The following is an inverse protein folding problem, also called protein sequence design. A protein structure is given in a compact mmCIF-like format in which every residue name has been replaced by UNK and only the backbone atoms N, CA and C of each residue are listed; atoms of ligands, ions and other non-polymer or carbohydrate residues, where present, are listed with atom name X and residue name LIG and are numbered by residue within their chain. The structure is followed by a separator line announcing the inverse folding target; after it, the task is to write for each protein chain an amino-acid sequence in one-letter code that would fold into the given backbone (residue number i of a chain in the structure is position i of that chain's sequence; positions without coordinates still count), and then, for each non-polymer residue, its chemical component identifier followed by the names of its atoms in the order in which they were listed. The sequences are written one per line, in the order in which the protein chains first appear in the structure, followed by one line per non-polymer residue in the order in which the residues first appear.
data_IF_212246174687
#
_entry.id   IF_212246174687
#
_cell.length_a   1.000
_cell.length_b   1.000
_cell.length_c   1.000
_cell.angle_alpha   90.00
_cell.angle_beta   90.00
_cell.angle_gamma   90.00
#
_symmetry.space_group_name_H-M   'P 1'
#
loop_
_entity.id
_entity.type
_entity.pdbx_description
1 polymer ?
#
# COMPACT_ATOMS: atom_id res chain seq x y z
N UNK A 1 -32.07 -19.86 62.65
CA UNK A 1 -31.83 -18.95 61.24
C UNK A 1 -31.03 -19.70 60.42
N UNK A 2 -31.56 -20.60 59.47
CA UNK A 2 -30.50 -21.28 58.44
C UNK A 2 -30.26 -20.27 57.50
N UNK A 3 -28.92 -19.98 56.58
CA UNK A 3 -28.62 -19.23 55.42
C UNK A 3 -29.22 -19.98 54.31
N UNK A 4 -29.54 -19.98 53.62
CA UNK A 4 -30.57 -20.05 52.31
C UNK A 4 -28.85 -19.96 51.35
N UNK A 5 -29.01 -20.73 50.91
CA UNK A 5 -27.97 -20.63 49.06
C UNK A 5 -29.03 -19.98 47.97
N UNK A 6 -28.35 -19.35 47.41
CA UNK A 6 -28.86 -18.69 46.13
C UNK A 6 -27.80 -18.86 45.35
N UNK A 7 -27.97 -19.83 44.28
CA UNK A 7 -27.19 -20.05 43.21
C UNK A 7 -27.53 -18.77 42.35
N UNK A 8 -26.46 -18.15 41.60
CA UNK A 8 -26.93 -17.34 40.35
C UNK A 8 -26.40 -18.02 38.92
N UNK A 9 -27.38 -18.38 38.35
CA UNK A 9 -26.48 -18.48 36.94
C UNK A 9 -26.76 -17.21 36.40
N UNK A 10 -25.34 -17.18 35.97
CA UNK A 10 -25.06 -15.84 35.30
C UNK A 10 -25.05 -17.41 33.40
N UNK A 11 -25.61 -16.30 32.72
CA UNK A 11 -26.34 -17.08 31.15
C UNK A 11 -24.95 -15.96 30.20
N UNK A 12 -23.86 -16.54 30.30
CA UNK A 12 -23.22 -15.86 29.26
C UNK A 12 -23.60 -16.13 27.89
N UNK A 13 -24.29 -14.59 27.16
CA UNK A 13 -24.49 -14.43 25.75
C UNK A 13 -22.96 -14.39 25.39
N UNK A 14 -22.54 -15.37 24.70
CA UNK A 14 -21.42 -15.60 23.23
C UNK A 14 -22.12 -14.21 22.76
N UNK A 15 -21.40 -13.13 22.14
CA UNK A 15 -21.72 -12.44 21.31
C UNK A 15 -20.24 -12.66 20.00
N UNK A 16 -21.41 -13.64 19.41
CA UNK A 16 -20.57 -14.08 18.08
C UNK A 16 -20.65 -12.84 16.89
N UNK A 17 -19.06 -11.61 17.10
CA UNK A 17 -18.89 -11.14 16.22
C UNK A 17 -18.93 -11.95 14.70
N UNK A 18 -19.61 -11.63 14.02
CA UNK A 18 -19.80 -12.55 12.65
C UNK A 18 -19.33 -10.92 12.22
N UNK A 19 -17.97 -10.76 11.17
CA UNK A 19 -17.94 -9.97 10.12
C UNK A 19 -18.37 -10.21 9.30
N UNK A 20 -19.23 -9.80 8.93
CA UNK A 20 -20.03 -9.68 7.74
C UNK A 20 -19.21 -9.02 6.74
N UNK A 21 -19.02 -9.85 5.68
CA UNK A 21 -18.02 -9.10 4.85
C UNK A 21 -19.21 -8.23 3.56
N UNK A 22 -18.59 -7.08 3.91
CA UNK A 22 -19.82 -5.98 2.82
C UNK A 22 -19.75 -6.63 1.36
N UNK A 23 -21.39 -6.95 1.26
CA UNK A 23 -21.18 -7.65 -0.44
C UNK A 23 -21.18 -6.49 -1.38
N UNK A 24 -21.08 -5.07 -0.93
CA UNK A 24 -20.77 -3.95 -1.92
C UNK A 24 -19.34 -4.36 -2.67
N UNK A 25 -18.35 -4.69 -1.93
CA UNK A 25 -16.73 -4.42 -2.01
C UNK A 25 -16.81 -6.12 -3.16
N UNK A 26 -17.29 -7.18 -2.83
CA UNK A 26 -17.49 -8.37 -3.58
C UNK A 26 -18.27 -7.93 -4.71
N UNK A 27 -18.88 -7.23 -5.18
CA UNK A 27 -19.59 -7.16 -6.49
C UNK A 27 -19.24 -6.52 -7.42
N UNK A 28 -18.06 -5.67 -6.81
CA UNK A 28 -16.72 -4.76 -8.07
C UNK A 28 -15.84 -5.79 -8.32
N UNK A 29 -15.22 -6.45 -7.30
CA UNK A 29 -14.44 -7.53 -7.90
C UNK A 29 -14.41 -8.46 -8.94
N UNK A 30 -15.91 -8.91 -8.79
CA UNK A 30 -16.27 -9.63 -10.58
C UNK A 30 -17.02 -8.85 -11.47
N UNK A 31 -16.41 -7.06 -11.53
CA UNK A 31 -16.73 -6.65 -12.33
C UNK A 31 -15.14 -6.27 -13.18
N UNK A 32 -13.83 -6.78 -12.46
CA UNK A 32 -12.31 -6.32 -13.27
C UNK A 32 -12.29 -7.69 -13.91
N UNK A 33 -11.90 -6.98 -15.17
CA UNK A 33 -11.64 -8.32 -16.57
C UNK A 33 -10.57 -9.32 -16.20
N UNK A 34 -10.52 -10.49 -16.81
CA UNK A 34 -10.21 -11.29 -16.03
C UNK A 34 -8.29 -10.88 -16.57
N UNK A 35 -7.90 -10.46 -17.82
CA UNK A 35 -6.57 -10.11 -17.87
C UNK A 35 -6.24 -9.84 -17.09
N UNK A 36 -6.54 -8.43 -16.04
CA UNK A 36 -6.24 -7.56 -15.48
C UNK A 36 -5.50 -8.28 -14.22
N UNK A 37 -5.82 -9.42 -13.84
CA UNK A 37 -5.73 -10.31 -12.68
C UNK A 37 -4.39 -11.33 -13.22
N UNK A 38 -4.53 -11.80 -14.67
CA UNK A 38 -3.57 -12.70 -15.16
C UNK A 38 -2.32 -12.06 -15.11
N UNK A 39 -2.34 -11.04 -15.74
CA UNK A 39 -1.09 -10.24 -16.32
C UNK A 39 -0.86 -8.80 -14.94
N UNK A 40 -0.89 -9.31 -13.67
CA UNK A 40 -1.00 -8.44 -12.06
C UNK A 40 0.61 -8.63 -12.04
N UNK A 41 1.20 -7.30 -11.85
CA UNK A 41 2.52 -7.38 -11.84
C UNK A 41 3.06 -8.14 -10.23
N UNK A 42 4.37 -8.77 -10.02
CA UNK A 42 5.08 -9.90 -9.00
C UNK A 42 6.23 -8.29 -8.42
N UNK A 43 5.83 -8.82 -7.21
CA UNK A 43 6.77 -7.75 -6.48
C UNK A 43 7.89 -8.06 -5.84
N UNK A 44 8.98 -8.22 -6.03
CA UNK A 44 10.22 -8.65 -4.64
C UNK A 44 10.18 -7.17 -3.96
N UNK A 45 10.21 -7.68 -2.76
CA UNK A 45 10.70 -6.77 -1.75
C UNK A 45 11.68 -7.00 -1.81
N UNK A 46 12.90 -5.78 -0.92
CA UNK A 46 13.85 -5.85 -0.57
C UNK A 46 14.39 -7.44 0.46
N UNK A 47 15.70 -7.76 0.28
CA UNK A 47 16.18 -9.18 1.43
C UNK A 47 16.25 -8.72 2.43
N UNK A 48 16.48 -7.83 3.17
CA UNK A 48 16.69 -6.78 4.35
C UNK A 48 14.96 -5.68 4.62
N UNK A 49 13.99 -6.14 3.55
CA UNK A 49 12.65 -4.56 4.17
C UNK A 49 12.35 -5.62 5.81
N UNK A 50 11.69 -3.94 6.00
CA UNK A 50 11.81 -4.00 7.36
C UNK A 50 10.19 -3.73 7.52
N UNK A 51 9.43 -2.53 6.40
CA UNK A 51 8.62 -2.03 6.61
C UNK A 51 7.37 -2.55 5.33
N UNK A 52 6.52 -3.50 5.64
CA UNK A 52 6.13 -4.80 4.72
C UNK A 52 4.95 -3.75 4.15
N UNK A 53 4.37 -4.27 2.55
CA UNK A 53 2.64 -3.85 2.58
C UNK A 53 1.98 -4.19 3.53
N UNK A 54 1.01 -2.74 3.70
CA UNK A 54 0.58 -2.44 5.01
C UNK A 54 -1.31 -2.75 4.62
N UNK A 55 -1.71 -3.15 5.47
CA UNK A 55 -3.26 -2.81 5.63
C UNK A 55 -3.94 -1.45 5.84
N UNK A 56 -4.73 -0.73 4.68
CA UNK A 56 -5.24 -0.01 4.95
C UNK A 56 -6.04 0.73 6.18
N UNK A 57 -7.22 -0.03 6.16
CA UNK A 57 -7.82 0.08 7.43
C UNK A 57 -7.15 0.09 8.67
N UNK A 58 -5.94 -0.75 8.98
CA UNK A 58 -5.35 -0.73 10.06
C UNK A 58 -4.45 0.69 10.07
N UNK A 59 -4.08 1.24 8.84
CA UNK A 59 -3.11 2.09 8.85
C UNK A 59 -4.13 3.59 9.49
N UNK A 60 -5.71 3.52 8.86
CA UNK A 60 -6.63 4.59 9.17
C UNK A 60 -7.48 4.46 10.59
N UNK A 61 -7.45 3.05 11.66
CA UNK A 61 -7.43 3.21 12.50
C UNK A 61 -6.51 3.59 13.53
N UNK A 62 -5.41 3.88 12.87
CA UNK A 62 -4.26 4.28 14.06
C UNK A 62 -3.77 5.82 13.44
N UNK A 63 -4.84 6.37 12.78
CA UNK A 63 -4.63 7.72 12.48
C UNK A 63 -5.88 8.92 13.05
N UNK A 64 -5.13 9.86 12.91
CA UNK A 64 -6.60 10.97 13.10
C UNK A 64 -6.05 12.14 11.98
N UNK A 65 -7.34 12.58 11.58
CA UNK A 65 -6.94 14.09 11.13
C UNK A 65 -6.26 15.65 11.28
N UNK A 66 -5.57 16.04 10.65
CA UNK A 66 -5.20 17.81 11.55
C UNK A 66 -5.20 18.49 10.57
N UNK A 67 -5.61 19.30 11.02
CA UNK A 67 -5.29 20.90 10.18
C UNK A 67 -4.38 22.03 10.67
N UNK A 68 -3.80 21.85 9.97
CA UNK A 68 -2.57 23.48 9.91
C UNK A 68 -1.62 22.54 11.52
N UNK A 69 -1.54 21.04 11.51
CA UNK A 69 -0.65 20.41 12.80
C UNK A 69 -1.23 20.50 14.21
N UNK A 70 -2.63 20.94 13.87
CA UNK A 70 -3.89 20.96 15.19
C UNK A 70 -4.69 19.78 14.74
N UNK A 71 -5.11 18.87 16.21
CA UNK A 71 -5.95 17.64 15.50
C UNK A 71 -7.35 18.49 15.20
N UNK A 72 -8.08 17.79 14.90
CA UNK A 72 -9.48 18.55 14.44
C UNK A 72 -10.36 17.53 15.93
N UNK A 73 -10.83 18.58 16.50
CA UNK A 73 -11.51 18.20 17.75
C UNK A 73 -12.86 19.04 17.79
N UNK A 74 -14.27 18.12 18.07
CA UNK A 74 -13.85 16.34 18.43
C UNK A 74 -13.14 15.55 16.80
N UNK A 75 -12.22 14.33 17.39
CA UNK A 75 -11.78 13.83 16.09
C UNK A 75 -13.07 13.48 15.51
N UNK A 76 -13.47 13.20 14.09
CA UNK A 76 -14.03 12.52 13.44
C UNK A 76 -13.87 11.09 13.61
N UNK A 77 -14.96 10.19 13.65
CA UNK A 77 -14.81 8.45 12.92
C UNK A 77 -14.90 8.58 11.55
N UNK A 78 -13.34 8.07 11.31
CA UNK A 78 -12.79 7.64 10.12
C UNK A 78 -12.82 6.00 9.83
N UNK A 79 -13.08 6.10 8.59
CA UNK A 79 -12.89 4.32 8.02
C UNK A 79 -12.55 4.29 6.12
N UNK A 80 -11.82 3.70 5.88
CA UNK A 80 -11.96 3.13 4.38
C UNK A 80 -12.85 3.73 3.60
N UNK A 81 -14.13 3.57 4.05
CA UNK A 81 -15.40 4.00 3.00
C UNK A 81 -15.62 5.45 3.65
N UNK A 82 -15.04 6.06 4.40
CA UNK A 82 -15.60 7.60 4.71
C UNK A 82 -14.68 8.91 5.03
N UNK A 83 -13.32 8.29 4.15
CA UNK A 83 -12.76 8.99 4.04
C UNK A 83 -12.83 10.54 3.60
N UNK A 84 -13.61 10.55 2.40
CA UNK A 84 -14.32 11.40 1.58
C UNK A 84 -15.53 12.43 2.53
N UNK A 85 -15.21 12.08 3.64
CA UNK A 85 -15.91 12.65 4.91
C UNK A 85 -14.85 13.76 5.21
N UNK A 86 -13.88 13.72 5.20
CA UNK A 86 -12.87 14.83 5.55
C UNK A 86 -12.51 16.42 4.31
N UNK A 87 -13.31 15.92 3.25
CA UNK A 87 -13.32 17.26 2.36
C UNK A 87 -13.90 17.90 3.12
N UNK A 88 -14.98 18.02 3.36
CA UNK A 88 -15.20 19.20 4.66
C UNK A 88 -14.56 20.30 5.01
N UNK A 89 -13.04 19.31 5.49
CA UNK A 89 -12.34 20.67 5.79
C UNK A 89 -11.49 21.22 4.81
N UNK A 90 -11.23 21.09 3.75
CA UNK A 90 -10.54 21.36 2.77
C UNK A 90 -10.88 22.86 2.23
N UNK A 91 -11.31 24.04 2.94
CA UNK A 91 -11.71 24.94 2.48
C UNK A 91 -10.43 26.60 2.55
N UNK A 92 -10.75 27.27 1.83
CA UNK A 92 -9.64 28.77 1.69
C UNK A 92 -8.47 27.56 1.90
N UNK A 93 -7.42 26.78 1.51
CA UNK A 93 -6.60 26.81 1.33
C UNK A 93 -5.98 25.39 2.52
N UNK A 94 -7.05 25.50 2.83
CA UNK A 94 -6.30 24.43 4.56
C UNK A 94 -6.73 23.36 3.82
N UNK A 95 -5.39 22.42 4.28
CA UNK A 95 -5.16 21.04 3.55
C UNK A 95 -5.44 19.84 4.93
N UNK A 96 -6.39 19.22 4.73
CA UNK A 96 -6.55 18.08 5.93
C UNK A 96 -5.59 17.22 5.56
N UNK A 97 -4.95 16.66 6.78
CA UNK A 97 -4.37 15.22 6.51
C UNK A 97 -4.03 14.16 7.52
N UNK A 98 -4.17 12.90 7.57
CA UNK A 98 -3.83 12.10 8.58
C UNK A 98 -2.28 11.74 9.07
N UNK A 99 -2.16 11.78 10.65
CA UNK A 99 -1.43 11.52 10.95
C UNK A 99 -1.28 10.64 12.38
N UNK A 100 -0.25 9.82 12.95
CA UNK A 100 -0.22 9.04 14.23
C UNK A 100 -0.94 9.58 15.04
N UNK A 101 -2.02 8.62 16.12
CA UNK A 101 -2.62 8.71 17.20
C UNK A 101 -1.87 9.35 18.32
N UNK A 102 -0.59 8.28 17.99
CA UNK A 102 0.57 7.88 18.79
C UNK A 102 1.96 8.63 18.29
N UNK A 103 2.88 9.11 19.22
CA UNK A 103 4.28 9.33 19.00
C UNK A 103 4.81 8.26 17.97
N UNK A 104 5.68 8.21 17.02
CA UNK A 104 6.26 7.65 15.98
C UNK A 104 7.64 7.19 16.46
N UNK A 105 7.96 7.42 17.74
CA UNK A 105 9.13 7.22 18.65
C UNK A 105 8.83 5.97 19.55
N UNK A 106 7.87 5.61 19.81
CA UNK A 106 7.01 4.60 20.22
C UNK A 106 7.27 3.42 19.53
N UNK A 107 7.66 3.13 18.18
CA UNK A 107 7.59 2.36 17.53
C UNK A 107 6.50 1.37 17.10
N UNK A 108 5.80 2.09 16.81
CA UNK A 108 4.51 1.24 16.45
C UNK A 108 4.04 0.36 15.58
N UNK A 109 3.92 -1.48 16.21
CA UNK A 109 4.30 -2.28 15.36
C UNK A 109 3.42 -2.49 13.80
N UNK A 110 2.46 -1.98 13.87
CA UNK A 110 1.72 -1.66 12.72
C UNK A 110 2.33 -1.02 11.17
N UNK A 111 3.17 -0.04 11.66
CA UNK A 111 4.28 0.29 10.67
C UNK A 111 5.05 -0.60 10.06
N UNK A 112 5.14 -1.81 10.41
CA UNK A 112 6.44 -2.58 9.87
C UNK A 112 5.25 -3.61 8.66
N UNK A 113 3.75 -3.27 8.75
CA UNK A 113 3.11 -3.95 7.73
C UNK A 113 3.14 -5.15 8.07
N UNK A 114 2.35 -5.52 7.05
CA UNK A 114 2.32 -7.28 6.85
C UNK A 114 3.48 -8.00 6.27
N UNK A 115 4.13 -8.72 6.78
CA UNK A 115 4.84 -9.85 5.65
C UNK A 115 4.68 -10.74 4.65
N UNK A 116 4.66 -10.87 3.52
CA UNK A 116 4.19 -11.38 2.36
C UNK A 116 4.55 -13.04 2.65
N UNK A 117 3.65 -14.45 3.24
CA UNK A 117 3.78 -15.56 2.85
C UNK A 117 4.06 -16.53 2.38
N UNK A 118 4.53 -17.59 1.97
CA UNK A 118 5.09 -18.39 1.17
C UNK A 118 5.03 -18.43 -0.13
N UNK A 119 3.73 -18.06 -0.35
CA UNK A 119 2.76 -17.77 -1.91
C UNK A 119 2.86 -16.28 -2.04
N UNK A 120 3.24 -15.46 -1.46
CA UNK A 120 3.73 -14.19 -1.70
C UNK A 120 2.30 -13.40 -1.31
N UNK A 121 1.51 -14.14 -0.33
CA UNK A 121 0.34 -13.62 0.32
C UNK A 121 0.29 -12.68 1.68
N UNK A 122 -0.15 -11.25 1.50
CA UNK A 122 -0.10 -10.53 2.76
C UNK A 122 -1.67 -11.00 3.31
N UNK A 123 -1.17 -11.63 4.17
CA UNK A 123 -2.42 -12.43 5.05
C UNK A 123 -3.48 -11.43 5.72
N UNK A 124 -4.86 -11.50 5.72
CA UNK A 124 -5.61 -10.91 6.80
C UNK A 124 -5.16 -9.39 6.73
N UNK A 125 -4.81 -8.46 5.43
CA UNK A 125 -4.47 -7.36 4.82
C UNK A 125 -4.59 -6.89 3.65
N UNK A 126 -5.52 -6.01 3.72
CA UNK A 126 -5.52 -4.96 2.23
C UNK A 126 -4.63 -4.13 1.74
N UNK A 127 -3.54 -4.41 1.35
CA UNK A 127 -2.11 -4.05 0.99
C UNK A 127 -2.35 -3.52 -0.38
N UNK A 128 -3.30 -3.93 -0.84
CA UNK A 128 -2.77 -3.25 -2.78
C UNK A 128 -4.74 -3.41 -3.30
N UNK A 129 -4.54 -1.97 -3.71
CA UNK A 129 -6.08 -1.60 -4.57
C UNK A 129 -6.16 -1.23 -5.86
N UNK A 130 -6.32 -1.94 -6.65
CA UNK A 130 -6.76 -2.38 -8.30
C UNK A 130 -7.49 -1.34 -8.74
N UNK A 131 -7.13 0.02 -9.56
CA UNK A 131 -8.04 1.15 -9.77
C UNK A 131 -8.23 0.68 -11.46
N UNK A 132 -8.82 0.31 -12.24
CA UNK A 132 -9.12 -0.06 -13.65
C UNK A 132 -9.90 1.36 -14.55
N UNK A 133 -9.10 1.82 -15.64
CA UNK A 133 -9.51 2.52 -16.22
C UNK A 133 -9.63 2.27 -17.73
N UNK A 134 -10.94 2.16 -18.06
CA UNK A 134 -11.37 2.16 -19.25
C UNK A 134 -10.94 3.47 -20.30
N UNK A 135 -9.96 3.46 -21.47
CA UNK A 135 -10.04 4.36 -22.39
C UNK A 135 -10.32 4.60 -23.40
N UNK A 136 -11.10 3.39 -23.58
CA UNK A 136 -11.74 3.11 -25.18
C UNK A 136 -10.83 2.39 -26.55
N UNK A 137 -11.80 1.92 -27.38
CA UNK A 137 -11.21 1.66 -28.66
C UNK A 137 -10.16 0.34 -28.33
N UNK A 138 -11.05 -0.43 -26.81
CA UNK A 138 -10.03 -1.91 -26.02
C UNK A 138 -9.11 -1.50 -25.82
N UNK A 139 -8.28 0.19 -25.31
CA UNK A 139 -7.23 0.83 -24.33
C UNK A 139 -7.64 0.65 -22.76
N UNK A 140 -6.90 -0.36 -22.24
CA UNK A 140 -7.28 -0.36 -20.09
C UNK A 140 -6.26 -0.15 -19.58
N UNK A 141 -6.04 1.09 -18.68
CA UNK A 141 -4.90 0.66 -17.63
C UNK A 141 -5.48 0.35 -16.51
N UNK A 142 -4.50 -0.39 -16.34
CA UNK A 142 -4.48 -1.05 -14.43
C UNK A 142 -3.92 -0.26 -13.43
N UNK A 143 -4.20 0.11 -12.79
CA UNK A 143 -3.11 0.46 -11.63
C UNK A 143 -3.37 -0.14 -10.53
N UNK A 144 -2.65 -0.75 -10.26
CA UNK A 144 -1.65 -1.63 -8.84
C UNK A 144 -1.12 -0.58 -7.95
N UNK A 145 -2.16 -0.03 -6.87
CA UNK A 145 -1.76 0.71 -5.72
C UNK A 145 -1.07 0.10 -5.02
N UNK A 146 0.01 0.02 -4.58
CA UNK A 146 0.64 -0.64 -3.29
C UNK A 146 0.37 0.36 -1.74
N UNK A 147 0.43 0.19 -0.68
CA UNK A 147 0.05 0.73 0.63
C UNK A 147 1.68 0.29 1.52
N UNK A 148 2.00 1.56 1.84
CA UNK A 148 2.99 0.95 3.14
C UNK A 148 2.42 2.03 4.15
N UNK A 149 2.32 1.58 5.51
CA UNK A 149 2.41 2.50 6.78
C UNK A 149 3.15 3.27 6.97
N UNK A 150 4.71 3.05 6.76
CA UNK A 150 6.06 3.88 6.74
C UNK A 150 6.69 3.89 5.69
N UNK A 151 7.00 5.20 5.06
CA UNK A 151 8.28 5.00 4.36
C UNK A 151 9.17 5.37 5.10
N UNK A 152 10.48 4.41 4.82
CA UNK A 152 11.98 5.01 5.71
C UNK A 152 12.55 5.82 3.75
N UNK A 153 12.82 7.06 4.61
CA UNK A 153 13.47 7.46 3.34
C UNK A 153 15.19 7.31 3.19
N UNK A 154 15.66 7.63 2.17
CA UNK A 154 16.94 7.77 2.14
C UNK A 154 18.36 8.22 2.74
N UNK A 155 19.60 7.77 2.65
CA UNK A 155 20.23 8.17 3.22
C UNK A 155 21.13 8.89 2.21
N UNK A 156 21.29 10.64 2.46
CA UNK A 156 21.61 11.49 1.45
C UNK A 156 22.95 12.53 2.84
N UNK A 157 24.22 12.36 2.04
CA UNK A 157 25.61 12.10 2.67
C UNK A 157 25.33 12.23 4.41
N UNK A 158 25.37 11.37 4.55
CA UNK A 158 25.03 10.11 6.05
C UNK A 158 23.92 11.41 7.06
N UNK A 159 22.74 11.50 5.96
CA UNK A 159 21.78 11.98 6.69
C UNK A 159 20.57 11.38 6.04
N UNK A 160 19.43 10.49 7.09
CA UNK A 160 18.27 9.73 6.35
C UNK A 160 17.17 10.92 6.11
N UNK A 161 16.74 10.93 4.94
CA UNK A 161 15.36 12.20 5.02
C UNK A 161 14.67 11.60 3.81
N UNK A 162 13.62 11.83 4.09
CA UNK A 162 12.19 11.39 3.35
C UNK A 162 11.12 10.49 4.06
N UNK A 163 11.18 10.16 5.35
CA UNK A 163 10.72 9.19 6.31
C UNK A 163 9.15 10.02 6.10
N UNK A 164 8.05 8.97 5.85
CA UNK A 164 6.87 9.85 6.00
C UNK A 164 5.68 8.26 6.60
N UNK A 165 4.73 8.97 7.16
CA UNK A 165 3.16 8.03 7.97
C UNK A 165 2.79 7.83 6.31
N UNK A 166 2.56 7.01 6.09
CA UNK A 166 1.54 6.05 4.92
C UNK A 166 2.01 6.83 3.81
N UNK A 167 2.47 5.46 2.61
CA UNK A 167 2.71 5.47 1.10
C UNK A 167 2.46 4.72 0.22
N UNK A 168 2.42 5.15 -0.83
CA UNK A 168 1.63 4.98 -2.12
C UNK A 168 2.34 4.81 -3.11
N UNK A 169 2.95 3.71 -3.53
CA UNK A 169 3.84 3.63 -4.63
C UNK A 169 2.49 2.60 -5.28
N UNK A 170 2.59 2.59 -6.67
CA UNK A 170 2.04 1.80 -8.11
C UNK A 170 2.70 1.31 -8.91
N UNK A 171 2.35 0.59 -9.64
CA UNK A 171 2.72 0.17 -10.92
C UNK A 171 1.08 0.21 -11.96
N UNK A 172 1.59 0.43 -13.53
CA UNK A 172 0.69 0.30 -14.13
C UNK A 172 0.71 -0.36 -15.08
N UNK A 173 -0.30 -1.16 -15.56
CA UNK A 173 0.24 -2.29 -16.61
C UNK A 173 -0.91 -1.52 -17.77
N UNK A 174 -0.83 -1.30 -19.27
CA UNK A 174 -1.90 -0.52 -20.16
C UNK A 174 -2.09 -2.11 -21.01
N UNK A 175 -3.29 -2.19 -20.92
CA UNK A 175 -3.58 -3.16 -22.64
C UNK A 175 -4.07 -2.70 -23.53
N UNK A 176 -4.21 -3.64 -24.68
CA UNK A 176 -4.94 -3.43 -25.76
C UNK A 176 -5.57 -4.44 -26.37
N UNK A 177 -6.81 -4.73 -26.26
CA UNK A 177 -7.94 -5.13 -26.41
C UNK A 177 -7.22 -6.85 -25.59
N UNK A 178 -7.12 -6.79 -24.23
CA UNK A 178 -7.08 -7.26 -23.33
C UNK A 178 -5.21 -7.86 -22.77
N UNK A 179 -4.53 -7.73 -24.24
CA UNK A 179 -2.90 -7.72 -23.86
C UNK A 179 -2.17 -6.88 -23.35
N UNK A 180 -1.54 -6.85 -22.66
CA UNK A 180 -0.55 -6.15 -22.47
C UNK A 180 0.82 -5.30 -23.29
N UNK A 181 0.64 -4.21 -23.05
CA UNK A 181 1.51 -3.66 -24.31
C UNK A 181 2.88 -2.91 -23.45
N UNK A 182 2.45 -2.16 -21.91
CA UNK A 182 3.30 -1.30 -21.25
C UNK A 182 3.11 -1.15 -19.77
N UNK A 183 4.42 -1.04 -19.42
CA UNK A 183 4.09 -1.05 -17.68
C UNK A 183 4.73 -0.28 -17.15
N UNK A 184 4.27 0.79 -16.44
CA UNK A 184 4.58 2.17 -15.84
C UNK A 184 5.11 1.17 -14.42
N UNK A 185 6.41 1.67 -13.68
CA UNK A 185 7.24 1.97 -12.50
C UNK A 185 7.31 3.30 -11.82
N UNK A 186 6.07 3.64 -10.55
CA UNK A 186 6.47 5.01 -9.95
C UNK A 186 7.94 4.54 -9.11
N UNK A 187 8.32 5.98 -8.93
CA UNK A 187 9.77 6.11 -8.66
C UNK A 187 9.53 7.46 -7.92
N UNK A 188 9.40 7.64 -6.19
CA UNK A 188 9.70 8.22 -5.95
C UNK A 188 7.85 9.18 -6.60
N UNK A 189 8.55 10.83 -6.79
CA UNK A 189 7.65 11.84 -7.84
C UNK A 189 7.75 11.27 -9.09
N UNK A 190 8.00 10.73 -9.64
CA UNK A 190 8.13 10.63 -11.11
C UNK A 190 8.09 9.11 -11.14
N UNK A 191 8.88 8.19 -12.26
CA UNK A 191 8.79 6.74 -12.74
C UNK A 191 9.48 6.75 -14.15
N UNK A 192 9.50 5.36 -14.61
CA UNK A 192 9.63 4.84 -15.39
C UNK A 192 8.67 4.07 -16.62
N UNK A 193 9.05 3.96 -17.68
CA UNK A 193 7.64 3.33 -18.64
C UNK A 193 8.68 2.17 -19.56
N UNK A 194 8.13 1.14 -19.48
CA UNK A 194 8.63 -0.11 -20.24
C UNK A 194 7.94 -0.36 -21.43
N UNK A 195 8.15 -1.18 -22.37
CA UNK A 195 7.39 -2.40 -23.14
C UNK A 195 7.67 -3.51 -22.23
N UNK A 196 5.81 -3.84 -22.26
CA UNK A 196 5.64 -4.84 -21.23
C UNK A 196 6.16 -6.60 -21.42
N UNK A 197 6.76 -6.45 -22.58
CA UNK A 197 7.64 -7.46 -23.65
C UNK A 197 8.88 -7.57 -23.12
N UNK A 198 9.30 -6.40 -22.90
CA UNK A 198 11.39 -6.37 -21.74
C UNK A 198 10.92 -6.11 -20.35
N UNK A 199 9.68 -6.48 -19.84
CA UNK A 199 10.07 -6.82 -18.53
C UNK A 199 10.50 -8.32 -18.41
N UNK A 200 11.29 -8.78 -17.07
CA UNK A 200 11.67 -10.21 -16.53
C UNK A 200 10.26 -10.89 -16.40
N UNK A 201 9.56 -11.50 -16.46
CA UNK A 201 8.56 -12.66 -15.99
C UNK A 201 9.00 -13.77 -15.14
N UNK A 202 7.95 -14.17 -14.55
CA UNK A 202 7.47 -15.15 -14.01
C UNK A 202 6.18 -16.01 -15.07
N UNK A 203 5.86 -16.78 -15.57
CA UNK A 203 4.98 -16.88 -16.80
C UNK A 203 4.75 -15.66 -17.44
N UNK A 204 3.54 -15.54 -17.33
CA UNK A 204 2.94 -13.92 -18.18
C UNK A 204 3.06 -13.10 -17.50
N UNK A 205 3.58 -12.93 -16.08
CA UNK A 205 3.26 -11.57 -14.93
C UNK A 205 4.37 -11.20 -14.72
N UNK A 206 4.93 -9.70 -15.19
CA UNK A 206 5.78 -8.71 -14.82
C UNK A 206 6.63 -9.24 -13.41
N UNK A 207 7.85 -9.01 -13.49
CA UNK A 207 8.75 -9.47 -11.72
C UNK A 207 8.87 -7.86 -12.09
N UNK A 208 8.84 -7.08 -10.88
CA UNK A 208 9.31 -5.86 -10.46
C UNK A 208 9.88 -6.02 -8.65
N UNK A 209 10.56 -4.53 -8.72
CA UNK A 209 11.36 -4.18 -7.77
C UNK A 209 11.43 -3.40 -6.92
N UNK A 210 10.51 -3.81 -5.09
CA UNK A 210 10.52 -2.41 -4.99
C UNK A 210 11.62 -1.92 -3.98
N UNK A 211 12.02 -0.95 -3.77
CA UNK A 211 12.97 -0.60 -3.25
C UNK A 211 13.30 -0.63 -1.23
N UNK A 212 14.37 -0.72 -0.63
CA UNK A 212 14.01 -0.66 0.61
C UNK A 212 13.50 0.39 1.58
N UNK A 213 12.71 0.16 2.18
CA UNK A 213 12.35 1.23 2.78
C UNK A 213 11.21 2.43 2.17
N UNK A 214 12.02 2.61 0.77
CA UNK A 214 11.18 4.19 -0.10
C UNK A 214 10.29 3.70 -0.90
N UNK A 215 10.57 1.87 -1.37
CA UNK A 215 9.37 1.43 -1.95
C UNK A 215 9.16 1.77 -3.53
N UNK A 216 10.01 2.70 -3.72
CA UNK A 216 9.83 2.95 -5.62
C UNK A 216 10.60 1.80 -5.98
N UNK A 217 9.61 1.65 -7.29
CA UNK A 217 9.63 0.60 -8.11
C UNK A 217 10.64 0.32 -9.48
N UNK A 218 11.13 -0.26 -9.63
CA UNK A 218 12.42 -1.10 -10.38
C UNK A 218 12.50 -1.98 -10.84
N UNK A 219 12.68 -2.03 -12.35
CA UNK A 219 12.54 -3.18 -13.43
C UNK A 219 13.59 -4.33 -13.33
N UNK A 220 14.65 -3.81 -12.25
CA UNK A 220 15.60 -4.77 -12.10
C UNK A 220 16.04 -4.58 -10.27
N UNK A 221 16.70 -6.06 -10.16
CA UNK A 221 17.35 -5.68 -8.71
C UNK A 221 19.21 -4.95 -8.74
N UNK A 222 19.41 -4.62 -7.49
CA UNK A 222 20.64 -3.53 -7.74
C UNK A 222 19.97 -2.17 -7.33
N UNK A 223 21.23 -1.28 -7.30
CA UNK A 223 21.21 -0.03 -6.81
C UNK A 223 20.90 1.38 -7.96
N UNK A 224 19.73 1.53 -7.72
CA UNK A 224 18.98 2.57 -8.68
C UNK A 224 19.79 4.15 -8.40
N UNK A 225 20.27 5.09 -8.77
CA UNK A 225 20.54 6.19 -8.25
C UNK A 225 19.28 7.44 -8.88
N UNK A 226 18.36 8.13 -8.27
CA UNK A 226 17.92 8.52 -8.36
C UNK A 226 18.02 10.58 -7.98
N UNK A 227 19.22 10.99 -8.31
CA UNK A 227 19.91 12.03 -7.85
C UNK A 227 19.21 12.98 -9.24
N UNK A 228 19.30 12.25 -10.22
CA UNK A 228 18.97 13.00 -11.58
C UNK A 228 17.50 12.22 -11.97
N UNK A 229 16.15 12.87 -11.93
CA UNK A 229 15.24 11.80 -12.37
C UNK A 229 14.80 11.45 -13.90
N UNK A 230 14.61 10.06 -13.92
CA UNK A 230 14.86 9.65 -15.38
C UNK A 230 16.21 9.36 -15.68
N UNK A 231 17.08 9.74 -14.86
CA UNK A 231 18.38 8.55 -15.18
C UNK A 231 18.56 7.98 -14.57
N UNK A 232 18.79 6.62 -14.98
CA UNK A 232 19.22 5.46 -14.29
C UNK A 232 21.20 5.20 -13.94
N UNK A 233 21.46 5.81 -12.89
CA UNK A 233 23.12 5.75 -12.44
C UNK A 233 23.32 4.42 -12.02
N UNK A 234 24.63 3.41 -11.76
CA UNK A 234 24.62 2.54 -10.91
C UNK A 234 25.53 2.88 -9.50
N UNK A 235 25.64 4.50 -9.44
CA UNK A 235 25.85 5.22 -8.63
C UNK A 235 25.35 6.45 -7.93
N UNK A 236 25.33 7.37 -7.30
CA UNK A 236 24.69 8.94 -7.19
C UNK A 236 24.81 9.38 -5.30
N UNK A 237 24.28 10.65 -5.39
CA UNK A 237 24.52 11.18 -3.84
C UNK A 237 22.91 10.66 -3.18
N UNK A 238 21.74 10.43 -3.87
CA UNK A 238 20.96 9.28 -3.83
C UNK A 238 20.19 8.60 -4.27
N UNK A 239 20.40 7.06 -3.52
CA UNK A 239 20.51 5.93 -3.96
C UNK A 239 19.38 4.82 -3.56
N UNK A 240 18.86 4.28 -4.23
CA UNK A 240 17.62 2.81 -4.04
C UNK A 240 18.15 1.98 -4.18
N UNK A 241 18.17 0.75 -3.48
CA UNK A 241 18.68 -0.41 -3.36
C UNK A 241 17.66 -1.47 -3.22
N UNK A 242 17.61 -2.32 -4.42
CA UNK A 242 16.24 -3.48 -4.51
C UNK A 242 17.27 -4.94 -4.61
N UNK A 243 16.53 -5.76 -3.99
CA UNK A 243 16.90 -7.00 -4.33
C UNK A 243 15.76 -8.30 -4.22
N UNK A 244 15.92 -9.81 -4.38
CA UNK A 244 15.39 -10.76 -4.98
C UNK A 244 14.72 -11.41 -3.85
N UNK A 245 14.12 -10.73 -2.45
CA UNK A 245 13.72 -10.73 -1.01
C UNK A 245 12.41 -11.55 -1.14
N UNK A 246 11.77 -11.45 -0.42
CA UNK A 246 10.65 -11.96 -0.35
C UNK A 246 9.58 -11.40 -1.47
N UNK A 247 9.12 -12.49 -2.09
CA UNK A 247 7.61 -12.58 -3.56
C UNK A 247 6.95 -11.76 -3.02
N UNK A 248 6.07 -11.19 -3.00
CA UNK A 248 4.81 -10.36 -2.67
C UNK A 248 4.09 -10.40 -4.23
N UNK A 249 2.75 -11.24 -4.02
CA UNK A 249 1.31 -11.10 -4.69
C UNK A 249 0.51 -10.39 -4.21
N UNK A 250 0.49 -9.41 -4.93
CA UNK A 250 -0.44 -8.08 -4.21
C UNK A 250 -1.65 -8.64 -4.92
#
# INVERSE_FOLDING_TARGET
MPPFFVYSFSILWLCSTFVLSDPRFSRRADQIPQFIRDFAPLVFLDKNEKYFPSDIAKHIENTTPFINKTAINPPPSVTVENLDSLNQYNVNETKVYLTLKEPVENNPTFLLGTQPDENGKTVDATSCVVIVTDRGDGTVDAFYMYFYSFDKGNIVLSQELGDHIGDWEHTMVRFKNGSPEALWLSQHAYGQAFSYGAMKKQGDRAIIYSAIGTHANYATAGDHDHTIPGVTLSAGLLVDHTSDGKLWDP
#
